data_IF_409459892131
#
_entry.id   IF_409459892131
#
_cell.length_a   1.000
_cell.length_b   1.000
_cell.length_c   1.000
_cell.angle_alpha   90.00
_cell.angle_beta   90.00
_cell.angle_gamma   90.00
#
_symmetry.space_group_name_H-M   'P 1'
#
loop_
_entity.id
_entity.type
_entity.pdbx_description
1 polymer ?
#
# COMPACT_ATOMS: atom_id res chain seq x y z
N UNK A 1 -4.54 0.46 -22.77
CA UNK A 1 -3.66 -1.02 -22.83
C UNK A 1 -4.64 -1.76 -21.82
N UNK A 2 -5.12 -3.01 -22.71
CA UNK A 2 -5.37 -4.23 -21.84
C UNK A 2 -4.67 -4.84 -20.97
N UNK A 3 -5.32 -4.61 -19.82
CA UNK A 3 -4.64 -5.58 -18.55
C UNK A 3 -4.97 -6.93 -18.69
N UNK A 4 -3.70 -7.33 -19.07
CA UNK A 4 -3.97 -9.12 -19.60
C UNK A 4 -4.17 -9.44 -18.59
N UNK A 5 -4.85 -10.72 -19.01
CA UNK A 5 -6.13 -11.46 -18.06
C UNK A 5 -5.25 -12.10 -17.16
N UNK A 6 -4.19 -11.63 -15.97
CA UNK A 6 -3.29 -12.15 -15.02
C UNK A 6 -4.80 -12.65 -13.58
N UNK A 7 -5.95 -11.56 -13.83
CA UNK A 7 -7.17 -11.92 -13.01
C UNK A 7 -7.47 -13.44 -13.48
N UNK A 8 -8.09 -14.00 -14.32
CA UNK A 8 -8.48 -15.07 -14.71
C UNK A 8 -7.52 -16.00 -14.65
N UNK A 9 -6.29 -16.06 -15.41
CA UNK A 9 -4.92 -17.00 -14.42
C UNK A 9 -4.52 -17.26 -13.56
N UNK A 10 -4.59 -16.42 -12.58
CA UNK A 10 -5.00 -16.79 -10.88
C UNK A 10 -6.03 -17.13 -10.73
N UNK A 11 -7.47 -16.61 -11.08
CA UNK A 11 -8.47 -17.27 -10.58
C UNK A 11 -8.73 -18.74 -11.07
N UNK A 12 -8.17 -19.30 -12.27
CA UNK A 12 -7.90 -20.64 -13.09
C UNK A 12 -7.01 -21.14 -11.93
N UNK A 13 -5.95 -20.62 -11.28
CA UNK A 13 -5.61 -21.26 -10.56
C UNK A 13 -6.05 -21.96 -9.34
N UNK A 14 -6.45 -21.46 -8.42
CA UNK A 14 -7.44 -21.11 -7.53
C UNK A 14 -8.41 -21.48 -7.40
N UNK A 15 -8.95 -22.01 -8.19
CA UNK A 15 -10.12 -23.64 -8.62
C UNK A 15 -9.63 -24.53 -9.04
N UNK A 16 -8.51 -24.46 -9.49
CA UNK A 16 -7.44 -25.81 -9.70
C UNK A 16 -6.97 -26.02 -8.60
N UNK A 17 -6.52 -25.24 -7.70
CA UNK A 17 -5.36 -25.77 -6.25
C UNK A 17 -6.31 -25.43 -5.34
N UNK A 18 -7.55 -24.53 -4.88
CA UNK A 18 -8.13 -24.35 -4.20
C UNK A 18 -7.62 -23.44 -2.79
N UNK A 19 -8.37 -22.76 -1.62
CA UNK A 19 -7.95 -22.02 -0.62
C UNK A 19 -6.46 -22.79 0.56
N UNK A 20 -6.69 -23.99 0.53
CA UNK A 20 -5.61 -24.89 1.34
C UNK A 20 -4.60 -25.18 0.55
N UNK A 21 -3.67 -24.20 0.22
CA UNK A 21 -2.36 -24.14 -0.36
C UNK A 21 -1.50 -24.12 0.91
N UNK A 22 -0.15 -25.33 0.97
CA UNK A 22 1.03 -25.11 1.50
C UNK A 22 2.50 -25.28 1.22
N UNK A 23 2.89 -24.85 1.31
CA UNK A 23 4.77 -24.13 1.02
C UNK A 23 5.39 -25.36 -0.30
N UNK A 24 4.96 -26.84 0.28
CA UNK A 24 4.86 -28.11 -0.84
C UNK A 24 4.02 -27.98 -1.85
N UNK A 25 3.13 -27.78 -1.89
CA UNK A 25 2.06 -27.69 -3.03
C UNK A 25 2.87 -26.40 -3.66
N UNK A 26 3.57 -25.56 -3.55
CA UNK A 26 3.75 -24.48 -4.37
C UNK A 26 5.03 -24.91 -4.96
N UNK A 27 5.77 -25.72 -4.27
CA UNK A 27 6.95 -26.20 -4.85
C UNK A 27 6.60 -27.34 -6.27
N UNK A 28 5.66 -28.30 -5.81
CA UNK A 28 5.29 -28.71 -6.82
C UNK A 28 4.56 -28.63 -8.40
N UNK A 29 3.74 -27.20 -7.94
CA UNK A 29 3.05 -26.73 -9.23
C UNK A 29 4.16 -25.90 -10.23
N UNK A 30 5.93 -25.35 -9.48
CA UNK A 30 6.57 -24.94 -9.90
C UNK A 30 7.71 -25.39 -9.68
N UNK A 31 7.66 -27.09 -10.36
CA UNK A 31 9.11 -27.92 -10.29
C UNK A 31 10.54 -27.21 -11.24
N UNK A 32 11.38 -26.60 -10.18
CA UNK A 32 12.28 -25.62 -10.58
C UNK A 32 13.31 -26.85 -11.47
N UNK A 33 12.83 -26.33 -12.88
CA UNK A 33 13.47 -26.65 -13.60
C UNK A 33 14.72 -26.36 -13.46
N UNK A 34 15.96 -27.20 -13.18
CA UNK A 34 17.49 -26.23 -13.22
C UNK A 34 17.62 -27.03 -14.31
N UNK A 35 18.12 -26.30 -15.17
CA UNK A 35 18.43 -26.43 -16.36
C UNK A 35 19.59 -26.97 -16.00
N UNK A 36 20.27 -27.82 -16.70
CA UNK A 36 21.50 -28.52 -16.32
C UNK A 36 22.76 -27.55 -15.75
N UNK A 37 22.97 -27.95 -14.44
CA UNK A 37 24.49 -27.17 -14.23
C UNK A 37 25.28 -27.63 -14.65
N UNK A 38 25.50 -26.72 -16.22
CA UNK A 38 27.25 -27.35 -16.47
C UNK A 38 27.76 -26.70 -15.45
N UNK A 39 28.60 -27.78 -14.79
CA UNK A 39 29.30 -27.18 -13.58
C UNK A 39 31.04 -26.58 -14.68
N UNK A 40 30.92 -26.16 -15.40
CA UNK A 40 31.38 -25.78 -16.29
C UNK A 40 31.82 -24.22 -16.15
N UNK A 41 32.99 -23.55 -15.62
CA UNK A 41 32.53 -21.95 -16.09
C UNK A 41 32.56 -21.71 -17.23
N UNK A 42 31.94 -20.41 -17.52
CA UNK A 42 31.86 -19.62 -18.95
C UNK A 42 33.20 -19.11 -19.24
N UNK A 43 33.02 -19.90 -20.65
CA UNK A 43 34.77 -19.45 -21.67
C UNK A 43 34.38 -18.03 -21.90
N UNK A 44 34.61 -17.22 -21.24
CA UNK A 44 34.54 -15.53 -21.90
C UNK A 44 35.24 -15.57 -23.02
N UNK A 45 36.26 -15.87 -23.86
CA UNK A 45 36.76 -16.19 -25.18
C UNK A 45 35.80 -16.64 -26.19
N UNK A 46 34.80 -17.01 -25.82
CA UNK A 46 33.43 -17.76 -26.81
C UNK A 46 32.79 -16.77 -26.91
N UNK A 47 32.22 -15.78 -25.75
CA UNK A 47 31.17 -14.75 -26.11
C UNK A 47 31.42 -13.91 -27.10
N UNK A 48 30.05 -13.84 -27.86
CA UNK A 48 30.11 -13.39 -29.20
C UNK A 48 30.54 -11.54 -28.94
N UNK A 49 30.53 -10.95 -28.08
CA UNK A 49 30.84 -9.42 -27.77
C UNK A 49 32.21 -9.46 -26.68
N UNK A 50 33.01 -10.15 -26.23
CA UNK A 50 33.37 -10.11 -25.00
C UNK A 50 34.82 -9.17 -25.60
N UNK A 51 35.28 -9.07 -26.76
CA UNK A 51 36.03 -8.30 -27.18
C UNK A 51 36.19 -7.65 -27.36
N UNK A 52 34.69 -6.92 -27.25
CA UNK A 52 34.27 -5.29 -27.69
C UNK A 52 34.34 -5.00 -25.79
N UNK A 53 34.20 -5.50 -24.98
CA UNK A 53 34.17 -5.07 -23.69
C UNK A 53 35.69 -4.80 -23.09
N UNK A 54 36.39 -6.13 -23.59
CA UNK A 54 38.31 -6.01 -23.42
C UNK A 54 39.10 -5.47 -24.06
N UNK A 55 38.34 -4.18 -24.84
CA UNK A 55 39.07 -3.42 -25.91
C UNK A 55 39.36 -2.03 -24.62
N UNK A 56 40.36 -1.36 -25.20
CA UNK A 56 40.86 -0.63 -24.69
C UNK A 56 40.31 0.77 -25.30
N UNK A 57 39.63 1.79 -25.16
CA UNK A 57 38.82 2.53 -25.16
C UNK A 57 39.47 3.56 -26.35
N UNK A 58 40.79 3.89 -26.00
CA UNK A 58 41.92 4.90 -26.47
C UNK A 58 42.47 4.42 -27.87
N UNK A 59 42.57 2.94 -27.89
CA UNK A 59 43.16 2.41 -29.19
C UNK A 59 41.63 1.87 -30.23
N UNK A 60 40.72 1.49 -29.37
CA UNK A 60 39.44 1.45 -30.54
C UNK A 60 38.71 3.06 -31.07
N UNK A 61 39.05 4.12 -30.27
CA UNK A 61 38.92 5.69 -31.06
C UNK A 61 39.66 5.91 -31.81
N UNK A 62 41.25 5.57 -31.71
CA UNK A 62 42.11 5.96 -32.82
C UNK A 62 42.03 4.79 -33.72
N UNK A 63 41.18 3.86 -33.94
CA UNK A 63 41.09 3.07 -34.97
C UNK A 63 39.52 3.16 -35.85
N UNK A 64 38.61 3.77 -34.91
CA UNK A 64 37.73 4.47 -35.46
C UNK A 64 37.98 5.78 -36.56
N UNK A 65 38.40 6.60 -35.80
CA UNK A 65 39.08 7.37 -36.49
C UNK A 65 39.70 7.16 -37.53
N UNK A 66 40.36 6.58 -37.57
CA UNK A 66 40.87 5.94 -38.90
C UNK A 66 40.45 5.56 -40.02
N UNK A 67 38.81 4.72 -39.76
CA UNK A 67 38.37 3.97 -40.87
C UNK A 67 37.29 5.37 -41.20
N UNK A 68 37.15 6.88 -40.44
CA UNK A 68 36.83 7.44 -40.86
C UNK A 68 37.39 8.72 -41.92
N UNK A 69 38.91 8.69 -41.54
CA UNK A 69 39.90 8.84 -42.51
C UNK A 69 39.95 8.89 -43.78
N UNK A 70 39.95 6.80 -43.76
CA UNK A 70 39.57 6.26 -45.01
C UNK A 70 38.62 6.60 -45.71
N UNK A 71 37.25 6.15 -44.99
CA UNK A 71 36.25 6.27 -45.50
C UNK A 71 36.03 8.01 -46.20
N UNK A 72 36.48 9.06 -45.78
CA UNK A 72 36.51 10.13 -46.05
C UNK A 72 37.47 10.30 -47.65
N UNK A 73 38.85 9.51 -47.64
CA UNK A 73 39.47 9.16 -49.19
C UNK A 73 38.84 8.48 -49.70
N UNK A 74 38.09 7.44 -49.62
CA UNK A 74 37.87 6.85 -50.71
C UNK A 74 36.40 7.63 -51.48
N UNK A 75 35.66 8.00 -50.55
CA UNK A 75 33.78 8.66 -50.78
C UNK A 75 33.58 10.39 -50.90
N UNK A 76 34.32 11.06 -49.91
CA UNK A 76 34.73 12.32 -50.31
C UNK A 76 33.71 12.52 -48.66
N UNK A 77 34.39 13.89 -48.28
CA UNK A 77 33.80 14.41 -46.64
C UNK A 77 32.07 14.25 -46.89
N UNK A 78 31.06 14.76 -47.97
CA UNK A 78 29.96 14.54 -47.45
C UNK A 78 29.61 13.47 -47.35
N UNK A 79 30.14 11.96 -47.46
CA UNK A 79 29.35 10.63 -47.39
C UNK A 79 29.45 10.12 -45.88
N UNK A 80 31.04 10.71 -45.37
CA UNK A 80 30.91 10.69 -44.03
C UNK A 80 30.14 11.52 -43.30
N UNK A 81 29.37 12.71 -43.70
CA UNK A 81 28.58 13.63 -42.77
C UNK A 81 27.29 12.96 -42.97
N UNK A 82 27.35 12.45 -44.32
CA UNK A 82 25.85 11.80 -44.19
C UNK A 82 25.36 10.71 -43.25
N UNK A 83 26.63 9.70 -43.44
CA UNK A 83 26.65 8.77 -41.93
C UNK A 83 26.16 9.39 -41.44
N UNK A 84 26.76 9.86 -40.71
CA UNK A 84 27.40 10.69 -38.82
C UNK A 84 25.50 11.54 -38.82
N UNK A 85 24.69 11.79 -39.51
CA UNK A 85 23.87 12.29 -39.47
C UNK A 85 22.57 11.71 -39.53
N UNK A 86 22.86 10.10 -40.32
CA UNK A 86 21.79 9.10 -40.74
C UNK A 86 20.96 8.50 -39.86
N UNK A 87 19.60 8.25 -39.94
CA UNK A 87 19.31 7.90 -38.34
C UNK A 87 19.41 6.09 -38.66
N UNK A 88 20.33 4.97 -39.46
CA UNK A 88 20.73 4.24 -39.69
C UNK A 88 22.28 3.98 -38.56
N UNK A 89 22.66 2.54 -37.97
CA UNK A 89 23.09 2.57 -37.34
C UNK A 89 24.84 1.82 -38.59
N UNK A 90 26.06 2.88 -37.97
CA UNK A 90 27.21 2.48 -38.83
C UNK A 90 28.31 2.62 -37.76
N UNK A 91 29.20 1.40 -38.17
CA UNK A 91 30.08 1.48 -37.41
C UNK A 91 31.16 2.62 -37.03
N UNK A 92 31.22 3.62 -37.85
CA UNK A 92 31.66 4.38 -38.05
C UNK A 92 31.20 6.11 -37.45
N UNK A 93 29.91 5.54 -36.60
CA UNK A 93 29.26 7.06 -35.50
C UNK A 93 29.75 6.30 -34.26
N UNK A 94 30.36 4.66 -34.14
CA UNK A 94 31.03 4.49 -32.69
C UNK A 94 31.65 5.54 -32.16
N UNK A 95 31.62 5.81 -30.96
CA UNK A 95 32.50 6.91 -29.76
C UNK A 95 33.32 6.50 -29.08
N UNK A 96 32.76 5.71 -28.48
CA UNK A 96 33.77 4.34 -27.36
C UNK A 96 34.28 5.53 -26.54
N UNK A 97 33.59 6.28 -25.47
CA UNK A 97 33.72 7.21 -24.48
C UNK A 97 33.70 6.13 -23.33
N UNK A 98 33.22 5.40 -22.88
CA UNK A 98 33.20 4.36 -21.93
C UNK A 98 34.05 3.94 -21.47
N UNK A 99 34.72 3.34 -20.48
CA UNK A 99 35.66 2.03 -20.52
C UNK A 99 34.71 1.05 -19.67
N UNK A 100 34.68 -0.44 -20.32
CA UNK A 100 33.96 -1.41 -20.03
C UNK A 100 34.50 -2.40 -19.25
N UNK A 101 36.17 -2.59 -19.46
CA UNK A 101 36.79 -3.55 -18.84
C UNK A 101 36.37 -4.12 -17.68
N UNK A 102 36.24 -4.96 -17.38
CA UNK A 102 35.89 -5.59 -16.00
C UNK A 102 37.07 -5.75 -15.52
N UNK A 103 36.75 -5.66 -13.97
CA UNK A 103 38.47 -6.02 -13.28
C UNK A 103 38.32 -7.05 -12.67
N UNK A 104 39.52 -7.92 -12.48
CA UNK A 104 39.55 -9.05 -12.26
C UNK A 104 38.68 -9.78 -11.33
N UNK A 105 37.93 -9.23 -10.30
CA UNK A 105 37.22 -9.70 -9.48
C UNK A 105 35.85 -10.16 -9.86
N UNK A 106 35.20 -9.25 -11.18
CA UNK A 106 34.27 -9.03 -11.90
C UNK A 106 34.33 -10.06 -12.82
N UNK A 107 35.14 -10.00 -13.19
CA UNK A 107 35.98 -11.23 -14.61
C UNK A 107 35.66 -12.47 -14.00
N UNK A 108 36.08 -12.79 -12.71
CA UNK A 108 35.99 -14.43 -12.14
C UNK A 108 34.79 -14.52 -11.38
N UNK A 109 33.86 -13.47 -11.14
CA UNK A 109 32.07 -13.70 -11.18
C UNK A 109 31.33 -13.64 -12.07
N UNK A 110 31.81 -13.50 -13.48
CA UNK A 110 31.22 -13.47 -14.81
C UNK A 110 31.62 -14.95 -15.22
N UNK A 111 32.78 -15.40 -15.05
CA UNK A 111 33.41 -16.58 -15.55
C UNK A 111 32.49 -17.77 -14.64
N UNK A 112 32.52 -17.77 -13.46
CA UNK A 112 31.51 -18.54 -12.08
C UNK A 112 30.28 -18.63 -12.18
N UNK A 113 29.26 -17.27 -12.23
CA UNK A 113 27.79 -17.23 -12.81
C UNK A 113 27.22 -16.69 -13.92
N UNK A 114 28.34 -16.24 -14.75
CA UNK A 114 27.35 -16.17 -16.08
C UNK A 114 27.25 -14.74 -15.79
N UNK A 115 26.86 -13.99 -14.79
CA UNK A 115 26.06 -12.40 -14.55
C UNK A 115 26.84 -11.75 -14.03
N UNK A 116 27.51 -10.65 -13.91
CA UNK A 116 28.25 -9.82 -13.02
C UNK A 116 27.22 -8.31 -12.87
N UNK A 117 27.17 -7.75 -11.89
CA UNK A 117 26.82 -6.25 -11.28
C UNK A 117 27.84 -5.39 -11.04
N UNK A 118 27.72 -4.56 -12.62
CA UNK A 118 29.20 -3.73 -12.30
C UNK A 118 28.57 -1.91 -11.53
N UNK A 119 29.04 -2.03 -10.68
CA UNK A 119 28.69 -0.75 -9.40
C UNK A 119 29.51 0.61 -9.65
N UNK A 120 30.66 0.18 -10.16
CA UNK A 120 31.76 1.56 -10.82
C UNK A 120 31.11 2.37 -11.71
N UNK A 121 30.24 1.91 -12.45
CA UNK A 121 29.34 2.55 -13.83
C UNK A 121 27.73 3.48 -13.49
N UNK A 122 27.50 4.48 -12.33
CA UNK A 122 26.47 4.91 -12.42
C UNK A 122 25.54 5.84 -13.25
N UNK A 123 24.59 5.64 -13.28
CA UNK A 123 23.99 6.27 -14.41
C UNK A 123 22.60 7.09 -13.31
N UNK A 124 22.12 7.85 -13.94
CA UNK A 124 20.78 8.84 -13.18
C UNK A 124 19.25 8.05 -14.30
N UNK A 125 20.01 7.31 -14.75
CA UNK A 125 18.62 6.19 -15.25
C UNK A 125 19.04 5.22 -16.43
N UNK A 126 17.99 4.01 -16.69
CA UNK A 126 18.19 3.60 -17.39
C UNK A 126 18.28 3.77 -18.97
N UNK A 127 17.79 5.23 -19.00
CA UNK A 127 17.93 5.86 -20.47
C UNK A 127 19.83 6.12 -20.58
N UNK A 128 20.23 6.96 -19.81
CA UNK A 128 21.72 7.08 -19.95
C UNK A 128 21.99 5.87 -19.89
N UNK A 129 21.68 4.68 -19.45
CA UNK A 129 22.88 3.81 -19.79
C UNK A 129 22.64 2.92 -20.87
N UNK A 130 21.38 2.72 -21.57
CA UNK A 130 21.20 2.22 -23.17
C UNK A 130 21.91 3.40 -23.77
N UNK A 131 21.84 4.77 -23.84
CA UNK A 131 21.88 5.46 -24.65
C UNK A 131 23.17 5.51 -24.74
N UNK A 132 24.15 5.47 -23.57
CA UNK A 132 25.95 5.13 -23.64
C UNK A 132 25.93 3.73 -24.07
N UNK A 133 25.85 2.68 -23.73
CA UNK A 133 25.86 1.62 -24.55
C UNK A 133 25.65 1.42 -26.21
N UNK A 134 24.45 2.66 -26.45
CA UNK A 134 24.20 2.37 -27.92
C UNK A 134 25.49 3.51 -28.98
N UNK A 135 25.30 4.42 -28.57
CA UNK A 135 26.76 5.47 -28.86
C UNK A 135 28.43 4.74 -28.87
N UNK A 136 28.62 4.10 -27.91
CA UNK A 136 30.20 3.31 -27.87
C UNK A 136 29.54 2.30 -28.25
N UNK A 137 28.90 1.19 -29.70
CA UNK A 137 28.23 0.24 -30.45
C UNK A 137 28.41 -0.66 -29.65
N UNK A 138 28.02 -0.68 -28.45
CA UNK A 138 28.03 -1.84 -27.43
C UNK A 138 26.73 -2.37 -27.76
N UNK A 139 26.60 -4.11 -27.35
CA UNK A 139 25.29 -4.64 -27.39
C UNK A 139 24.11 -4.46 -26.61
N UNK A 140 23.29 -3.74 -26.44
CA UNK A 140 22.18 -3.13 -25.37
C UNK A 140 21.12 -4.26 -25.14
N UNK A 141 20.71 -4.89 -24.06
CA UNK A 141 19.77 -5.47 -23.44
C UNK A 141 18.36 -4.67 -22.90
N UNK A 142 17.44 -4.32 -23.49
CA UNK A 142 16.32 -3.77 -22.64
C UNK A 142 15.46 -4.98 -21.85
N UNK A 143 15.82 -4.47 -20.66
CA UNK A 143 14.71 -5.32 -19.83
C UNK A 143 13.34 -4.71 -19.70
N UNK A 144 12.04 -4.95 -19.04
CA UNK A 144 11.42 -5.21 -18.49
C UNK A 144 11.01 -4.02 -17.45
N UNK A 145 12.08 -4.20 -16.90
CA UNK A 145 12.32 -3.39 -15.25
C UNK A 145 12.39 -1.91 -15.38
N UNK A 146 13.22 -1.26 -16.61
CA UNK A 146 13.45 -0.15 -17.03
C UNK A 146 11.78 1.01 -17.77
N UNK A 147 10.82 -0.13 -17.97
CA UNK A 147 10.04 0.04 -17.95
C UNK A 147 8.80 0.21 -17.35
N UNK A 148 9.01 -0.49 -15.89
CA UNK A 148 8.54 -0.81 -14.90
C UNK A 148 8.91 0.38 -13.74
N UNK A 149 10.24 -0.19 -13.73
CA UNK A 149 10.75 1.29 -12.77
C UNK A 149 10.08 2.74 -13.29
N UNK A 150 9.79 2.97 -14.49
CA UNK A 150 9.28 4.45 -15.10
C UNK A 150 7.87 4.47 -14.89
N UNK A 151 6.84 3.33 -14.58
CA UNK A 151 5.75 3.34 -14.44
C UNK A 151 5.49 3.47 -13.04
N UNK A 152 6.54 2.59 -12.61
CA UNK A 152 6.25 2.66 -10.93
C UNK A 152 6.48 4.02 -10.51
N UNK A 153 7.82 4.52 -10.95
CA UNK A 153 7.51 6.11 -10.40
C UNK A 153 7.23 7.53 -10.56
N UNK A 154 5.95 6.88 -11.80
CA UNK A 154 4.92 7.80 -12.92
C UNK A 154 3.83 7.82 -11.72
N UNK A 155 3.44 6.42 -11.00
CA UNK A 155 2.53 5.86 -10.41
C UNK A 155 3.01 6.91 -9.16
N UNK A 156 3.87 6.18 -8.16
CA UNK A 156 4.13 6.68 -7.12
C UNK A 156 4.33 8.37 -7.17
N UNK A 157 4.59 9.10 -8.06
CA UNK A 157 4.17 10.96 -8.09
C UNK A 157 2.73 10.71 -8.02
N UNK A 158 2.03 10.41 -8.97
CA UNK A 158 0.55 10.76 -9.02
C UNK A 158 -0.01 10.31 -7.82
N UNK A 159 0.21 9.50 -6.87
CA UNK A 159 -0.03 9.14 -5.71
C UNK A 159 -0.11 10.36 -4.99
N UNK A 160 1.61 10.55 -4.66
CA UNK A 160 1.28 11.81 -3.89
C UNK A 160 0.86 12.85 -4.17
N UNK A 161 0.92 13.13 -5.47
CA UNK A 161 0.49 14.67 -5.99
C UNK A 161 -1.40 14.39 -5.61
N UNK A 162 -1.75 13.29 -5.45
CA UNK A 162 -3.43 13.07 -5.48
C UNK A 162 -3.40 12.99 -3.59
N UNK A 163 -2.81 12.70 -2.72
CA UNK A 163 -2.90 12.64 -1.36
C UNK A 163 -2.73 13.69 -1.07
N UNK A 164 -1.78 14.75 -1.75
CA UNK A 164 -1.74 15.91 -0.87
C UNK A 164 -2.63 16.83 -1.46
N UNK A 165 -3.26 16.64 -2.60
CA UNK A 165 -3.72 17.91 -3.66
C UNK A 165 -5.53 17.56 -3.09
N UNK A 166 -5.67 16.28 -3.13
CA UNK A 166 -6.97 16.04 -2.87
C UNK A 166 -7.57 15.31 -2.35
N UNK A 167 -6.88 14.36 -1.40
CA UNK A 167 -7.02 13.50 -0.18
C UNK A 167 -7.18 13.83 1.20
N UNK A 168 -6.11 15.04 1.45
CA UNK A 168 -5.67 15.07 2.73
C UNK A 168 -6.51 16.57 2.95
N UNK A 169 -6.69 17.82 1.72
CA UNK A 169 -7.73 18.72 2.48
C UNK A 169 -9.34 18.49 2.42
N UNK A 170 -9.75 17.30 1.38
CA UNK A 170 -11.12 16.52 2.01
C UNK A 170 -11.00 15.60 2.95
N UNK A 171 -9.96 15.15 3.40
CA UNK A 171 -9.89 14.71 4.81
C UNK A 171 -10.49 15.28 5.85
N UNK A 172 -9.52 16.39 5.57
CA UNK A 172 -9.65 17.50 7.09
C UNK A 172 -11.21 18.42 6.82
N UNK A 173 -11.78 17.92 5.81
CA UNK A 173 -13.32 18.84 5.85
C UNK A 173 -14.12 17.99 6.44
N UNK A 174 -14.00 16.62 5.39
CA UNK A 174 -14.65 15.34 6.59
C UNK A 174 -14.84 15.30 8.28
N UNK A 175 -13.51 15.33 8.38
CA UNK A 175 -13.14 15.46 9.95
C UNK A 175 -13.77 16.32 10.46
N UNK A 176 -13.31 17.56 9.94
CA UNK A 176 -13.81 18.81 10.53
C UNK A 176 -15.70 18.90 10.70
N UNK A 177 -16.09 19.17 9.43
CA UNK A 177 -17.85 19.27 9.59
C UNK A 177 -18.40 17.79 10.20
N UNK A 178 -17.91 16.67 10.65
CA UNK A 178 -18.49 15.70 11.34
C UNK A 178 -18.14 15.91 12.70
N UNK A 179 -16.81 16.29 12.84
CA UNK A 179 -16.74 16.86 14.86
C UNK A 179 -17.48 17.24 14.88
N UNK A 180 -17.61 18.97 14.07
CA UNK A 180 -18.24 19.56 14.97
C UNK A 180 -20.04 19.08 14.89
N UNK A 181 -20.39 18.31 14.11
CA UNK A 181 -21.70 18.70 14.23
C UNK A 181 -21.68 17.35 15.72
N UNK A 182 -20.81 16.50 16.32
CA UNK A 182 -21.02 15.63 17.14
C UNK A 182 -20.55 16.29 18.51
N UNK A 183 -20.01 17.56 18.07
CA UNK A 183 -19.53 18.79 19.32
C UNK A 183 -21.09 19.49 19.75
N UNK A 184 -21.46 19.74 18.30
CA UNK A 184 -22.85 20.69 18.49
C UNK A 184 -23.82 19.50 19.44
N UNK A 185 -24.27 17.94 19.04
CA UNK A 185 -24.91 17.15 19.76
C UNK A 185 -24.35 17.20 21.44
N UNK A 186 -23.34 16.91 21.62
CA UNK A 186 -22.88 16.53 22.79
C UNK A 186 -23.19 17.80 23.80
N UNK A 187 -23.59 18.99 23.49
CA UNK A 187 -23.78 20.53 23.72
C UNK A 187 -25.11 20.49 23.77
N UNK A 188 -25.97 19.75 23.23
CA UNK A 188 -27.22 19.87 22.90
C UNK A 188 -27.86 18.97 24.54
N UNK A 189 -27.38 17.63 24.52
CA UNK A 189 -27.52 16.76 25.31
C UNK A 189 -27.15 16.78 27.03
N UNK A 190 -28.36 16.47 27.13
CA UNK A 190 -28.45 16.65 28.76
C UNK A 190 -27.07 15.96 29.82
N UNK A 191 -26.36 16.25 30.81
CA UNK A 191 -25.65 15.10 31.29
C UNK A 191 -26.48 13.86 32.26
N UNK A 192 -27.72 13.89 32.46
CA UNK A 192 -28.57 12.87 32.86
C UNK A 192 -28.75 11.31 32.19
N UNK A 193 -28.31 11.77 31.03
CA UNK A 193 -28.49 10.59 29.54
C UNK A 193 -26.73 10.61 29.26
N UNK A 194 -26.49 9.03 30.47
CA UNK A 194 -25.38 9.00 30.69
C UNK A 194 -24.66 8.06 29.44
N UNK A 195 -25.81 7.23 29.25
CA UNK A 195 -24.89 6.18 27.84
C UNK A 195 -24.76 6.94 26.60
N UNK A 196 -25.83 7.53 26.09
CA UNK A 196 -25.70 8.52 24.60
C UNK A 196 -25.02 9.81 24.72
N UNK A 197 -24.85 10.45 25.41
CA UNK A 197 -23.59 10.71 25.76
C UNK A 197 -22.65 10.36 25.66
N UNK A 198 -22.32 9.29 26.74
CA UNK A 198 -20.66 8.63 26.55
C UNK A 198 -20.56 7.90 25.40
N UNK A 199 -21.31 7.22 24.67
CA UNK A 199 -21.13 6.95 23.14
C UNK A 199 -20.93 8.62 22.34
N UNK A 200 -21.27 9.54 22.34
CA UNK A 200 -21.21 10.24 21.46
C UNK A 200 -19.60 11.07 21.66
N UNK A 201 -19.43 10.95 23.35
CA UNK A 201 -17.82 11.26 23.88
C UNK A 201 -16.89 10.47 22.98
N UNK A 202 -16.90 9.05 23.02
CA UNK A 202 -16.00 7.96 22.31
C UNK A 202 -16.18 8.25 20.68
N UNK A 203 -16.85 8.85 19.86
CA UNK A 203 -16.63 9.41 18.46
C UNK A 203 -15.97 10.68 18.32
N UNK A 204 -16.56 11.11 19.08
CA UNK A 204 -16.05 12.65 19.33
C UNK A 204 -14.16 12.54 19.31
N UNK A 205 -13.93 11.32 20.73
CA UNK A 205 -12.46 11.06 20.83
C UNK A 205 -11.33 10.94 19.19
N UNK A 206 -12.05 9.40 18.74
CA UNK A 206 -12.07 8.84 17.60
C UNK A 206 -11.47 9.89 16.40
N UNK A 207 -12.60 10.78 16.05
CA UNK A 207 -12.45 11.90 15.18
C UNK A 207 -11.29 13.14 15.42
N UNK A 208 -11.20 13.40 16.92
CA UNK A 208 -10.39 14.32 17.03
C UNK A 208 -9.15 13.89 16.87
N UNK A 209 -8.75 12.90 17.45
CA UNK A 209 -7.55 11.93 17.26
C UNK A 209 -6.98 12.15 15.74
N UNK A 210 -8.23 11.81 15.18
CA UNK A 210 -7.52 11.71 13.40
C UNK A 210 -7.61 12.72 12.68
N UNK A 211 -8.10 14.37 13.51
CA UNK A 211 -8.05 15.50 12.86
C UNK A 211 -6.93 15.81 13.39
N UNK A 212 -6.28 15.64 14.58
CA UNK A 212 -5.11 16.20 15.26
C UNK A 212 -3.79 15.52 14.47
N UNK A 213 -3.55 14.21 14.27
CA UNK A 213 -2.93 13.62 13.51
C UNK A 213 -2.77 14.30 12.24
N UNK A 214 -4.03 14.78 11.35
CA UNK A 214 -4.17 15.23 10.03
C UNK A 214 -3.39 16.61 9.86
N UNK A 215 -3.93 17.24 10.59
CA UNK A 215 -3.19 19.09 11.31
C UNK A 215 -2.03 18.78 11.95
N UNK A 216 -1.51 18.60 12.47
CA UNK A 216 -0.41 18.33 12.98
C UNK A 216 -0.59 18.88 15.10
N UNK A 217 -1.52 19.10 15.19
CA UNK A 217 -1.73 19.99 16.22
C UNK A 217 -3.43 19.32 16.88
N UNK A 218 -2.95 19.70 18.20
CA UNK A 218 -4.53 19.17 19.09
C UNK A 218 -5.71 20.15 18.67
N UNK A 219 -6.26 19.62 17.91
CA UNK A 219 -7.64 20.13 17.63
C UNK A 219 -8.86 20.36 19.06
N UNK A 220 -9.26 21.51 19.39
CA UNK A 220 -10.09 21.90 20.54
C UNK A 220 -11.08 20.80 20.31
N UNK A 221 -11.77 21.06 21.41
CA UNK A 221 -13.11 19.93 21.60
C UNK A 221 -13.79 19.92 22.16
N UNK A 222 -14.45 18.94 23.10
CA UNK A 222 -14.80 18.90 24.38
C UNK A 222 -13.77 18.37 25.51
N UNK A 223 -14.02 18.79 26.73
CA UNK A 223 -12.55 18.89 27.60
C UNK A 223 -12.53 17.65 28.23
N UNK A 224 -13.95 16.72 27.99
CA UNK A 224 -14.36 15.13 28.52
C UNK A 224 -13.05 14.41 28.31
N UNK A 225 -12.25 14.72 26.82
CA UNK A 225 -11.81 13.72 26.84
C UNK A 225 -10.33 14.25 26.48
N UNK A 226 -9.95 15.27 27.21
CA UNK A 226 -8.30 16.04 26.53
C UNK A 226 -7.17 14.77 27.08
N UNK A 227 -7.42 14.30 28.04
CA UNK A 227 -6.66 13.66 28.97
C UNK A 227 -6.31 12.30 28.18
N UNK A 228 -6.95 12.13 27.45
CA UNK A 228 -7.20 10.52 26.68
C UNK A 228 -6.81 11.18 25.24
N UNK A 229 -6.92 11.89 24.68
CA UNK A 229 -6.75 12.24 23.26
C UNK A 229 -4.84 12.08 23.12
N UNK A 230 -4.53 13.08 24.31
CA UNK A 230 -2.83 13.38 24.28
C UNK A 230 -2.23 11.85 24.23
N UNK A 231 -2.53 10.94 25.34
CA UNK A 231 -2.49 9.71 25.53
C UNK A 231 -2.85 8.76 24.40
N UNK A 232 -3.57 8.95 23.86
CA UNK A 232 -3.87 7.98 22.15
C UNK A 232 -2.82 8.63 20.99
N UNK A 233 -2.48 10.07 20.92
CA UNK A 233 -1.71 10.72 20.26
C UNK A 233 0.17 10.03 20.90
N UNK A 234 0.10 10.17 22.11
CA UNK A 234 1.52 9.74 22.38
C UNK A 234 2.02 8.18 22.33
N UNK A 235 0.53 7.52 22.48
CA UNK A 235 0.81 6.20 21.86
C UNK A 235 1.17 5.53 20.74
N UNK A 236 0.61 6.78 19.37
CA UNK A 236 0.76 6.96 18.03
C UNK A 236 2.04 7.41 17.70
N UNK A 237 2.38 8.11 18.53
CA UNK A 237 4.33 8.38 18.35
C UNK A 237 4.85 7.93 18.82
N UNK A 238 4.62 6.50 19.63
CA UNK A 238 5.32 6.02 20.31
C UNK A 238 6.14 4.48 19.46
N UNK A 239 5.48 4.29 18.72
CA UNK A 239 5.43 2.80 17.50
C UNK A 239 5.54 1.74 18.01
N UNK A 240 5.21 1.80 19.38
CA UNK A 240 4.95 0.68 20.16
C UNK A 240 3.47 -0.12 20.12
N UNK A 241 4.03 -1.66 20.53
CA UNK A 241 2.58 -1.91 21.02
C UNK A 241 2.24 -1.52 21.87
N UNK A 242 0.44 -1.41 22.40
CA UNK A 242 0.28 -0.97 23.79
C UNK A 242 -0.63 -1.52 23.97
N UNK A 243 -1.70 -1.77 25.37
CA UNK A 243 -2.67 -1.65 25.90
C UNK A 243 -3.54 -0.18 25.83
N UNK A 244 -4.26 0.13 25.10
CA UNK A 244 -4.59 1.60 24.69
C UNK A 244 -6.62 1.17 25.18
N UNK A 245 -7.08 2.42 25.93
CA UNK A 245 -8.71 1.86 25.55
C UNK A 245 -9.20 2.82 24.53
N UNK A 246 -9.96 1.96 23.24
CA UNK A 246 -10.53 2.15 22.08
C UNK A 246 -11.87 1.98 21.89
N UNK A 247 -12.34 3.03 21.92
CA UNK A 247 -14.10 2.81 22.45
C UNK A 247 -14.37 2.17 23.40
N UNK A 248 -14.18 2.52 24.42
CA UNK A 248 -14.35 2.35 25.86
C UNK A 248 -14.23 0.83 26.49
N UNK A 249 -13.04 0.46 25.33
CA UNK A 249 -12.54 -1.42 25.33
C UNK A 249 -10.95 -1.63 25.05
N UNK A 250 -10.81 -1.98 26.46
CA UNK A 250 -9.21 -2.11 26.57
C UNK A 250 -8.52 -3.01 25.30
N UNK A 251 -7.42 -3.02 24.50
CA UNK A 251 -7.04 -4.15 23.36
C UNK A 251 -5.71 -3.26 23.33
N UNK A 252 -5.11 -4.73 22.88
CA UNK A 252 -3.65 -4.30 22.65
C UNK A 252 -3.48 -3.98 21.16
N UNK A 253 -3.14 -2.63 20.86
CA UNK A 253 -2.71 -1.78 19.79
C UNK A 253 -1.62 -2.09 19.16
N UNK A 254 -1.22 -2.11 17.78
CA UNK A 254 -0.04 -1.99 17.75
C UNK A 254 0.41 -0.88 17.14
N UNK A 255 1.02 0.26 17.68
CA UNK A 255 1.29 1.52 17.03
C UNK A 255 2.62 1.70 16.44
N UNK A 256 3.01 0.44 15.44
CA UNK A 256 4.48 0.47 14.85
C UNK A 256 3.84 0.56 13.30
N UNK A 257 2.37 0.59 13.38
CA UNK A 257 2.01 0.91 11.81
C UNK A 257 1.86 2.23 11.93
N UNK A 258 1.59 2.87 12.66
CA UNK A 258 1.59 4.30 12.15
C UNK A 258 3.03 5.09 11.78
N UNK A 259 4.16 4.38 11.99
CA UNK A 259 5.50 4.87 11.35
C UNK A 259 5.58 4.73 10.26
N UNK A 260 5.61 6.52 9.72
CA UNK A 260 5.85 6.40 8.17
C UNK A 260 7.05 5.79 6.98
N UNK A 261 6.47 5.35 6.23
CA UNK A 261 7.27 4.07 5.63
C UNK A 261 7.06 4.68 3.60
N UNK A 262 8.16 4.54 2.93
CA UNK A 262 8.65 4.91 1.24
C UNK A 262 8.27 6.62 1.72
N UNK A 263 7.38 7.01 0.54
CA UNK A 263 7.31 8.61 0.26
C UNK A 263 6.56 9.01 1.01
N UNK A 264 6.00 8.52 1.94
CA UNK A 264 5.23 9.31 3.66
C UNK A 264 6.36 9.86 4.27
N UNK A 265 7.30 9.65 4.34
CA UNK A 265 8.76 10.10 4.87
C UNK A 265 9.25 11.18 4.08
N UNK A 266 9.03 11.85 2.56
CA UNK A 266 9.52 12.93 2.09
C UNK A 266 9.12 14.10 2.52
N UNK A 267 7.93 14.46 3.30
CA UNK A 267 7.62 15.72 3.45
C UNK A 267 6.26 15.32 5.02
N UNK A 268 6.62 16.63 6.18
CA UNK A 268 5.67 16.47 7.15
C UNK A 268 4.05 16.04 6.72
N UNK A 269 3.84 16.63 6.10
CA UNK A 269 2.26 16.33 5.49
C UNK A 269 1.72 15.45 5.21
N UNK A 270 2.62 14.67 4.13
CA UNK A 270 2.85 13.49 4.36
C UNK A 270 2.69 12.36 5.35
N UNK A 271 3.88 12.57 6.39
CA UNK A 271 3.75 11.92 7.32
C UNK A 271 2.37 12.27 8.32
N UNK A 272 1.72 13.21 8.57
CA UNK A 272 0.72 13.33 8.64
C UNK A 272 -0.58 12.66 8.57
N UNK A 273 -0.49 12.79 7.56
CA UNK A 273 -1.58 12.42 6.49
C UNK A 273 -1.63 10.74 6.56
N UNK A 274 -0.82 10.41 6.74
CA UNK A 274 -0.14 8.91 6.88
C UNK A 274 -0.80 8.97 8.42
N UNK A 275 -0.51 9.02 9.30
CA UNK A 275 -0.87 8.95 10.39
C UNK A 275 -2.16 8.61 10.46
N UNK A 276 -3.20 10.18 10.01
CA UNK A 276 -4.62 9.98 10.19
C UNK A 276 -4.82 9.22 9.10
N UNK A 277 -4.44 8.92 8.10
CA UNK A 277 -5.31 7.50 7.43
C UNK A 277 -4.94 5.78 8.04
N UNK A 278 -4.39 5.90 9.03
CA UNK A 278 -3.67 4.27 9.68
C UNK A 278 -4.70 5.17 10.53
N UNK A 279 -4.89 5.60 11.41
CA UNK A 279 -5.38 5.76 12.90
C UNK A 279 -7.10 4.98 11.94
N UNK A 280 -7.66 6.05 11.01
CA UNK A 280 -9.10 6.10 10.44
C UNK A 280 -9.35 4.00 9.57
N UNK A 281 -8.25 4.01 9.33
CA UNK A 281 -8.42 2.61 8.59
C UNK A 281 -7.67 1.08 9.22
N UNK A 282 -7.30 1.58 10.50
CA UNK A 282 -6.79 0.26 11.42
C UNK A 282 -7.63 0.14 12.33
N UNK A 283 -7.75 1.42 12.90
CA UNK A 283 -8.54 1.80 14.51
C UNK A 283 -10.32 1.57 14.08
N UNK A 284 -10.49 0.37 14.08
CA UNK A 284 -11.79 -0.25 13.98
C UNK A 284 -12.57 -0.46 15.32
N UNK A 285 -14.32 -0.23 14.99
CA UNK A 285 -15.20 -1.40 15.53
C UNK A 285 -15.53 -1.88 15.77
N UNK A 286 -15.07 -3.03 16.55
CA UNK A 286 -16.12 -3.88 16.73
C UNK A 286 -17.39 -4.48 17.09
N UNK A 287 -18.01 -4.45 16.30
CA UNK A 287 -19.39 -4.45 16.28
C UNK A 287 -20.30 -5.88 15.97
N UNK A 288 -19.62 -7.04 16.24
CA UNK A 288 -20.35 -8.61 16.33
C UNK A 288 -19.18 -9.40 16.50
N UNK A 289 -19.81 -10.49 16.90
CA UNK A 289 -18.86 -11.76 16.99
C UNK A 289 -17.38 -11.49 17.81
N UNK A 290 -17.36 -10.61 18.60
CA UNK A 290 -16.06 -10.65 20.01
C UNK A 290 -16.64 -11.33 21.20
N UNK A 291 -15.63 -11.39 21.55
CA UNK A 291 -15.55 -12.28 22.77
C UNK A 291 -16.90 -11.73 24.48
N UNK A 292 -17.05 -10.39 23.93
CA UNK A 292 -17.66 -9.92 24.80
C UNK A 292 -18.78 -8.67 24.17
N UNK A 293 -20.39 -9.29 24.64
CA UNK A 293 -21.64 -8.83 23.62
C UNK A 293 -21.75 -7.35 23.71
N UNK A 294 -21.43 -7.20 24.80
CA UNK A 294 -21.91 -5.67 25.61
C UNK A 294 -20.72 -5.03 24.91
N UNK A 295 -19.47 -5.25 24.99
CA UNK A 295 -18.54 -4.03 24.18
C UNK A 295 -19.01 -3.59 23.03
N UNK A 296 -19.63 -5.32 22.04
CA UNK A 296 -19.65 -5.48 20.31
C UNK A 296 -20.98 -4.63 20.11
N UNK A 297 -21.87 -4.35 20.79
CA UNK A 297 -23.14 -3.43 20.96
C UNK A 297 -23.30 -1.85 21.08
N UNK A 298 -22.10 -1.99 22.33
CA UNK A 298 -21.41 -0.32 22.46
C UNK A 298 -20.94 0.37 21.49
N UNK A 299 -19.96 -0.72 20.69
CA UNK A 299 -19.02 -0.11 19.59
C UNK A 299 -20.11 -0.11 18.13
N UNK A 300 -21.18 -0.50 18.12
CA UNK A 300 -22.19 -0.49 17.09
C UNK A 300 -22.90 0.53 17.43
N UNK A 301 -22.87 0.88 18.53
CA UNK A 301 -23.73 2.42 18.79
C UNK A 301 -22.88 3.21 18.28
N UNK A 302 -21.04 3.39 18.61
CA UNK A 302 -20.46 4.44 18.10
C UNK A 302 -20.84 4.23 16.70
N UNK A 303 -20.54 3.19 16.12
CA UNK A 303 -20.44 2.96 14.91
C UNK A 303 -21.64 4.14 14.05
N UNK A 304 -22.93 3.31 14.72
CA UNK A 304 -24.43 4.14 13.91
C UNK A 304 -24.03 5.45 14.33
N UNK A 305 -23.77 5.93 15.24
CA UNK A 305 -23.43 7.60 15.84
C UNK A 305 -22.31 7.83 15.02
N UNK A 306 -21.49 7.60 14.46
CA UNK A 306 -20.42 8.30 13.49
C UNK A 306 -21.15 8.25 12.08
N UNK A 307 -21.96 7.82 11.86
CA UNK A 307 -22.30 7.05 10.14
C UNK A 307 -23.58 8.26 10.48
N UNK A 308 -24.67 8.61 11.26
CA UNK A 308 -25.30 9.53 12.01
C UNK A 308 -24.56 11.31 11.42
N UNK A 309 -23.74 11.51 12.32
CA UNK A 309 -22.94 12.47 12.06
C UNK A 309 -22.57 12.79 10.66
N UNK A 310 -22.00 11.77 9.79
CA UNK A 310 -21.27 11.92 8.47
C UNK A 310 -22.38 12.33 7.99
N UNK A 311 -24.09 11.70 7.97
CA UNK A 311 -25.28 12.12 7.18
C UNK A 311 -25.50 13.43 7.30
N UNK A 312 -25.68 13.91 8.44
CA UNK A 312 -26.07 14.95 8.72
C UNK A 312 -24.68 16.37 8.65
N UNK A 313 -23.61 16.43 8.45
CA UNK A 313 -22.74 17.03 8.15
C UNK A 313 -22.63 16.30 6.35
N UNK A 314 -23.33 15.61 5.98
CA UNK A 314 -23.09 15.75 4.72
C UNK A 314 -22.12 15.12 4.08
N UNK A 315 -21.11 14.85 4.85
CA UNK A 315 -19.74 14.17 4.67
C UNK A 315 -20.24 12.52 4.17
N UNK A 316 -20.80 11.94 3.93
CA UNK A 316 -21.10 10.63 3.87
C UNK A 316 -20.76 10.38 2.54
N UNK A 317 -21.59 10.76 1.43
CA UNK A 317 -21.08 10.91 -0.26
C UNK A 317 -19.93 11.48 -0.37
N UNK A 318 -19.00 12.15 0.04
CA UNK A 318 -17.13 12.28 -0.06
C UNK A 318 -16.54 10.99 0.39
N UNK A 319 -16.91 10.42 1.85
CA UNK A 319 -16.43 9.57 2.22
C UNK A 319 -16.60 8.22 1.45
N UNK A 320 -17.61 8.32 0.55
CA UNK A 320 -17.62 7.40 -0.48
C UNK A 320 -16.74 7.23 -1.36
N UNK A 321 -17.40 8.58 -2.32
CA UNK A 321 -16.25 8.41 -3.23
C UNK A 321 -14.68 8.25 -2.72
N UNK A 322 -14.41 8.91 -2.19
CA UNK A 322 -13.26 8.71 -0.90
C UNK A 322 -12.38 7.47 -1.03
N UNK A 323 -13.62 6.88 -0.81
CA UNK A 323 -13.37 4.71 -0.35
C UNK A 323 -13.09 4.11 -1.60
N UNK A 324 -14.28 4.81 -2.30
CA UNK A 324 -14.13 4.34 -4.34
C UNK A 324 -12.72 4.69 -4.97
N UNK A 325 -12.36 5.83 -4.70
CA UNK A 325 -10.92 6.02 -5.31
C UNK A 325 -9.80 5.65 -5.24
N UNK A 326 -10.09 5.40 -3.24
CA UNK A 326 -9.03 4.31 -2.47
C UNK A 326 -8.73 3.17 -3.39
N UNK A 327 -9.64 2.62 -3.07
CA UNK A 327 -10.29 0.87 -3.38
C UNK A 327 -9.95 0.89 -4.99
N UNK A 328 -10.05 1.50 -6.10
CA UNK A 328 -9.88 1.71 -7.40
C UNK A 328 -8.14 1.88 -7.70
N UNK A 329 -7.24 1.87 -6.92
CA UNK A 329 -5.86 2.37 -6.65
C UNK A 329 -5.10 1.32 -6.10
N UNK A 330 -5.75 0.89 -5.15
CA UNK A 330 -5.05 -0.13 -4.38
C UNK A 330 -5.54 -1.57 -4.01
N UNK A 331 -6.98 -1.80 -4.40
CA UNK A 331 -7.50 -2.88 -3.55
C UNK A 331 -7.78 -4.16 -4.47
N UNK A 332 -7.11 -5.14 -4.69
CA UNK A 332 -7.37 -6.19 -5.75
C UNK A 332 -8.79 -6.54 -5.80
N UNK A 333 -8.70 -7.08 -7.18
CA UNK A 333 -9.92 -7.87 -7.55
C UNK A 333 -11.30 -6.78 -7.18
N UNK A 334 -10.92 -5.11 -7.02
CA UNK A 334 -12.06 -4.38 -6.70
C UNK A 334 -12.65 -4.75 -5.53
N UNK A 335 -12.23 -5.76 -4.17
CA UNK A 335 -12.48 -6.03 -3.24
C UNK A 335 -13.11 -5.36 -2.15
N UNK A 336 -12.47 -4.35 -2.13
CA UNK A 336 -12.42 -3.09 -1.11
C UNK A 336 -12.10 -3.32 -0.04
N UNK A 337 -12.47 -3.11 1.55
CA UNK A 337 -12.09 -3.32 2.77
C UNK A 337 -12.86 -4.44 3.07
N UNK A 338 -12.18 -5.37 3.97
CA UNK A 338 -12.80 -5.90 4.87
C UNK A 338 -13.87 -5.77 5.75
N UNK A 339 -13.41 -4.83 6.62
CA UNK A 339 -14.32 -3.25 7.42
C UNK A 339 -15.82 -3.63 6.89
N UNK A 340 -16.42 -3.22 7.51
CA UNK A 340 -17.95 -3.02 6.97
C UNK A 340 -17.46 -1.30 6.92
N UNK A 341 -18.24 -0.78 5.81
CA UNK A 341 -18.24 0.72 5.11
C UNK A 341 -19.13 1.35 6.22
N UNK A 342 -19.40 2.83 6.11
CA UNK A 342 -20.31 4.07 6.65
C UNK A 342 -21.40 3.58 5.82
N UNK A 343 -21.38 3.38 4.01
CA UNK A 343 -22.40 3.19 3.19
C UNK A 343 -23.36 1.66 3.52
N UNK A 344 -22.49 1.06 4.15
CA UNK A 344 -23.13 -0.47 3.96
C UNK A 344 -24.11 -0.19 5.20
N UNK A 345 -23.58 0.04 6.44
CA UNK A 345 -24.03 0.00 7.75
C UNK A 345 -25.00 1.10 7.72
N UNK A 346 -25.08 2.31 6.91
CA UNK A 346 -26.57 3.00 6.55
C UNK A 346 -27.48 2.26 5.98
N UNK A 347 -26.92 1.03 4.62
CA UNK A 347 -28.86 0.33 4.15
C UNK A 347 -29.02 -0.60 5.84
N UNK A 348 -28.08 -0.85 6.30
CA UNK A 348 -28.84 -1.37 7.37
C UNK A 348 -29.52 -0.74 8.34
N UNK A 349 -29.07 1.04 8.43
CA UNK A 349 -29.98 1.66 9.57
C UNK A 349 -31.52 1.29 9.04
N UNK A 350 -32.48 1.59 9.77
CA UNK A 350 -34.40 2.33 9.14
C UNK A 350 -34.32 3.35 8.96
N UNK A 351 -35.21 3.87 8.06
CA UNK A 351 -35.22 5.08 7.44
C UNK A 351 -36.15 6.25 8.13
N UNK A 352 -36.48 5.87 9.25
CA UNK A 352 -36.80 6.39 10.41
C UNK A 352 -35.72 6.96 11.23
N UNK A 353 -36.34 8.23 12.40
CA UNK A 353 -35.11 8.52 13.19
C UNK A 353 -34.33 7.47 13.95
N UNK A 354 -33.08 7.79 13.80
CA UNK A 354 -32.12 6.95 14.32
C UNK A 354 -32.02 6.51 15.70
N UNK A 355 -32.86 7.70 16.27
CA UNK A 355 -32.83 7.46 18.13
C UNK A 355 -33.94 7.71 18.37
N UNK A 356 -35.09 7.23 19.76
CA UNK A 356 -35.22 7.34 20.48
C UNK A 356 -35.12 7.72 21.71
N UNK A 357 -35.47 8.36 22.99
CA UNK A 357 -35.10 9.21 24.02
C UNK A 357 -35.70 7.83 24.78
N UNK A 358 -36.01 6.72 24.48
CA UNK A 358 -36.25 5.30 25.07
C UNK A 358 -35.09 4.10 24.64
N UNK A 359 -33.90 4.00 25.54
CA UNK A 359 -32.82 3.10 25.80
C UNK A 359 -33.59 1.23 25.07
N UNK A 360 -34.58 1.40 25.64
CA UNK A 360 -34.69 0.05 25.32
C UNK A 360 -34.92 -0.11 23.38
N UNK A 361 -35.37 0.81 23.32
CA UNK A 361 -35.63 0.42 21.56
C UNK A 361 -34.63 0.56 20.94
N UNK A 362 -34.12 1.49 21.26
CA UNK A 362 -32.27 1.89 20.56
C UNK A 362 -31.63 -0.01 21.09
N UNK A 363 -31.72 -0.58 22.58
CA UNK A 363 -31.00 -1.50 22.38
C UNK A 363 -31.68 -2.85 21.11
N UNK A 364 -33.14 -2.63 21.24
CA UNK A 364 -33.81 -3.41 20.41
C UNK A 364 -33.22 -3.42 18.76
N UNK A 365 -33.09 -1.74 18.25
CA UNK A 365 -32.31 -1.70 17.35
C UNK A 365 -31.16 -2.53 16.98
N UNK A 366 -30.68 -1.71 18.11
CA UNK A 366 -28.92 -2.43 17.85
C UNK A 366 -28.99 -4.09 17.46
N UNK A 367 -29.53 -4.71 18.64
CA UNK A 367 -29.43 -6.37 18.02
C UNK A 367 -29.93 -6.45 17.11
N UNK A 368 -30.99 -5.76 16.89
CA UNK A 368 -31.15 -6.36 14.84
C UNK A 368 -30.45 -5.91 13.89
N UNK A 369 -29.92 -4.84 14.07
CA UNK A 369 -28.49 -4.42 13.37
C UNK A 369 -27.36 -5.37 13.45
N UNK A 370 -27.19 -5.63 14.49
CA UNK A 370 -26.03 -7.07 14.79
C UNK A 370 -26.38 -8.53 14.39
N UNK A 371 -27.74 -8.71 14.42
CA UNK A 371 -28.47 -10.23 13.87
C UNK A 371 -28.04 -9.65 12.36
N UNK A 372 -28.20 -8.77 11.60
CA UNK A 372 -28.28 -8.36 10.29
C UNK A 372 -26.33 -8.85 9.67
N UNK A 373 -26.01 -8.16 10.73
CA UNK A 373 -24.32 -7.98 10.21
C UNK A 373 -23.67 -9.64 10.33
N UNK A 374 -24.18 -10.12 11.57
CA UNK A 374 -23.64 -11.82 11.37
C UNK A 374 -24.41 -12.66 10.24
N UNK A 375 -25.51 -12.57 10.19
CA UNK A 375 -25.84 -12.87 9.26
C UNK A 375 -25.61 -13.12 8.09
N UNK A 376 -25.75 -11.48 7.29
CA UNK A 376 -25.25 -11.22 6.15
C UNK A 376 -23.75 -11.53 5.84
N UNK A 377 -22.73 -12.02 7.03
CA UNK A 377 -21.01 -11.89 6.79
C UNK A 377 -20.59 -10.31 6.75
N UNK A 378 -21.33 -9.35 7.46
CA UNK A 378 -20.59 -8.39 6.63
C UNK A 378 -19.89 -7.46 7.95
N UNK A 379 -18.54 -6.94 7.45
CA UNK A 379 -17.14 -6.60 8.32
C UNK A 379 -16.59 -7.68 8.84
N UNK A 380 -16.98 -9.26 8.16
CA UNK A 380 -15.99 -10.33 8.42
C UNK A 380 -14.59 -10.08 7.97
N UNK A 381 -13.99 -9.93 8.91
CA UNK A 381 -11.98 -9.33 8.77
C UNK A 381 -11.82 -10.92 8.41
N UNK A 382 -10.86 -10.61 7.20
CA UNK A 382 -9.75 -12.06 6.77
C UNK A 382 -8.60 -11.84 7.23
N UNK A 383 -7.86 -10.54 7.35
CA UNK A 383 -6.87 -10.07 8.24
C UNK A 383 -6.81 -9.42 9.21
N UNK A 384 -6.50 -9.63 10.15
CA UNK A 384 -6.28 -9.02 11.59
C UNK A 384 -5.09 -8.05 11.37
N UNK A 385 -5.84 -6.75 11.85
CA UNK A 385 -4.52 -5.58 11.93
C UNK A 385 -4.06 -5.23 13.37
N UNK A 386 -4.84 -5.88 14.25
CA UNK A 386 -3.91 -5.45 15.34
C UNK A 386 -3.66 -7.33 16.16
N UNK A 387 -2.58 -7.26 16.82
CA UNK A 387 -2.17 -8.26 17.65
C UNK A 387 -3.38 -8.67 18.66
N UNK A 388 -3.56 -10.08 18.68
CA UNK A 388 -4.77 -11.35 18.93
C UNK A 388 -4.12 -12.06 20.36
N UNK A 389 -4.67 -12.22 21.68
CA UNK A 389 -3.74 -13.31 22.07
C UNK A 389 -5.24 -14.21 22.06
N UNK A 390 -4.98 -15.46 21.81
CA UNK A 390 -6.18 -16.33 21.57
C UNK A 390 -5.90 -17.47 22.46
N UNK A 391 -6.70 -17.71 23.87
CA UNK A 391 -7.03 -18.19 25.16
C UNK A 391 -7.27 -20.01 24.57
N UNK A 392 -6.60 -20.74 23.53
CA UNK A 392 -7.69 -21.90 23.43
C UNK A 392 -7.28 -22.80 23.85
N UNK A 393 -7.23 -24.23 23.99
CA UNK A 393 -6.77 -25.26 24.59
C UNK A 393 -5.67 -25.90 23.36
N UNK A 394 -4.54 -26.26 24.40
CA UNK A 394 -3.56 -26.71 24.03
C UNK A 394 -4.03 -27.71 22.16
N UNK A 395 -4.80 -28.08 22.09
CA UNK A 395 -5.70 -29.21 21.01
C UNK A 395 -6.10 -28.69 19.85
N UNK A 396 -6.34 -27.75 20.21
CA UNK A 396 -7.60 -26.57 18.74
C UNK A 396 -6.33 -25.92 17.79
N UNK A 397 -6.43 -26.32 16.89
CA UNK A 397 -5.71 -25.91 15.78
C UNK A 397 -6.18 -24.89 14.78
N UNK A 398 -7.53 -24.87 14.88
CA UNK A 398 -8.39 -23.78 14.51
C UNK A 398 -8.88 -22.57 15.26
N UNK A 399 -8.05 -21.21 14.36
CA UNK A 399 -7.97 -20.04 15.05
C UNK A 399 -9.52 -19.53 15.42
N UNK A 400 -9.58 -18.53 16.63
CA UNK A 400 -11.14 -18.40 16.46
C UNK A 400 -11.34 -17.26 15.62
N UNK A 401 -12.62 -17.05 15.25
CA UNK A 401 -13.16 -16.11 14.17
C UNK A 401 -12.77 -15.11 14.76
N UNK A 402 -12.42 -14.12 13.84
CA UNK A 402 -12.36 -12.63 14.09
C UNK A 402 -13.78 -12.01 13.50
N UNK A 403 -13.60 -10.86 14.81
CA UNK A 403 -14.82 -9.89 15.18
C UNK A 403 -15.39 -9.32 13.41
N UNK A 404 -16.40 -9.09 13.51
CA UNK A 404 -17.14 -8.58 12.47
C UNK A 404 -16.92 -6.67 12.80
N UNK A 405 -16.05 -5.92 11.61
CA UNK A 405 -15.67 -4.78 11.92
C UNK A 405 -16.25 -3.86 11.13
N UNK A 406 -16.09 -2.60 12.10
CA UNK A 406 -16.35 -1.61 10.80
C UNK A 406 -15.52 -0.20 11.20
N UNK A 407 -15.05 -0.06 10.05
CA UNK A 407 -14.20 1.34 10.35
C UNK A 407 -14.56 2.14 9.17
N UNK A 408 -14.26 3.70 9.19
CA UNK A 408 -14.27 4.85 8.63
C UNK A 408 -13.68 4.47 7.21
N UNK A 409 -12.03 4.20 6.84
CA UNK A 409 -11.96 4.34 5.89
C UNK A 409 -10.69 2.92 6.08
N UNK A 410 -11.71 1.60 6.14
CA UNK A 410 -10.98 0.38 6.43
C UNK A 410 -9.96 -0.26 5.46
N UNK A 411 -9.06 -1.03 5.95
CA UNK A 411 -7.36 -0.85 4.98
C UNK A 411 -8.00 -1.81 4.18
N UNK A 412 -7.41 -1.71 2.64
CA UNK A 412 -7.52 -2.49 1.98
C UNK A 412 -7.30 -3.79 1.29
N UNK A 413 -7.88 -4.89 0.94
CA UNK A 413 -7.83 -6.28 1.22
C UNK A 413 -6.87 -6.33 -0.31
N UNK A 414 -6.17 -6.87 0.40
CA UNK A 414 -4.69 -7.15 -0.72
C UNK A 414 -4.66 -8.82 -0.47
N UNK A 415 -4.22 -9.36 -1.70
CA UNK A 415 -3.69 -10.86 -1.36
C UNK A 415 -2.58 -11.71 -0.95
N UNK A 416 -1.46 -10.60 -1.16
CA UNK A 416 -0.13 -11.07 -0.82
C UNK A 416 -0.10 -10.45 1.08
N UNK A 417 -0.77 -9.99 1.42
CA UNK A 417 -1.73 -9.10 2.65
C UNK A 417 -1.75 -10.80 3.71
N UNK A 418 -2.75 -11.12 2.93
CA UNK A 418 -3.66 -12.21 3.40
C UNK A 418 -2.97 -13.73 3.40
N UNK A 419 -2.38 -14.05 2.27
CA UNK A 419 -1.12 -15.48 2.21
C UNK A 419 -0.27 -15.11 3.58
N UNK A 420 0.60 -13.95 3.55
CA UNK A 420 1.91 -13.69 4.28
C UNK A 420 1.09 -13.75 6.02
N UNK A 421 -0.84 -13.38 6.01
CA UNK A 421 -1.24 -13.42 7.63
C UNK A 421 -1.13 -14.96 8.03
N UNK A 422 -1.42 -16.00 7.07
CA UNK A 422 -1.91 -17.20 7.14
C UNK A 422 -0.17 -18.00 7.26
N UNK A 423 0.96 -17.39 6.65
CA UNK A 423 1.64 -18.51 6.96
C UNK A 423 3.02 -18.25 8.13
N UNK A 424 2.62 -16.63 8.89
CA UNK A 424 3.30 -16.18 9.77
C UNK A 424 1.95 -16.29 11.17
N UNK A 425 2.78 -17.72 12.01
CA UNK A 425 2.01 -17.88 13.55
C UNK A 425 2.75 -17.24 14.28
#
# INVERSE_FOLDING_TARGET
MGGGDVGAAFAATLERVGTQLTSEDLVKLYPVSCAQETDAPVKLEDCKFFDLFAADPMKARGDTERLRNEAKQQHGASFVDQILTSTTHHPLKRMQTTDYRLKPDEKANLEANGVVAVERMPAESFADIYYRLYTDDMPVFVTADSILHAWHRSFDAFLVDTEIQILSPTLDKILETTLSKCCEAIIATSKDDSEARRVMVDVELFLRVGLSLLRGELVDGVTENTIELERLLAFVYSEETKEADILSSKRIADFSQFKPRGHYTNSEELMRYFRAMMWLGTIDFRVAGGEKPEEDLYQLHCAVMLVHFLRDSQALKIVEKVDALISSLVADGGMGADSLSPSQLLRLLPKETLFTDDDKETLSMLKSIQNRILEKRLGAQLINGHPRVENQPPTSTTPMSLPSSFALLGQRFVWSSFIFSRLVF
#
